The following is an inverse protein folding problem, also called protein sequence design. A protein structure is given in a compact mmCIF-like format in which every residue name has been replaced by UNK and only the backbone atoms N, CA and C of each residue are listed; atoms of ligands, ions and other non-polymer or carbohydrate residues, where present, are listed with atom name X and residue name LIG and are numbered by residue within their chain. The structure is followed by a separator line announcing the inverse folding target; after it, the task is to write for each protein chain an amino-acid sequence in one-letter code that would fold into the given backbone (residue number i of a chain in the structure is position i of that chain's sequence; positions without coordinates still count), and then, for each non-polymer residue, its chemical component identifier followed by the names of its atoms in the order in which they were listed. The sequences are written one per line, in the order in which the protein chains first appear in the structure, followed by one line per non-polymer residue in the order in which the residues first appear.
data_IF_126664883812
#
_entry.id   IF_126664883812
#
_cell.length_a   1.000
_cell.length_b   1.000
_cell.length_c   1.000
_cell.angle_alpha   90.00
_cell.angle_beta   90.00
_cell.angle_gamma   90.00
#
_symmetry.space_group_name_H-M   'P 1'
#
loop_
_entity.id
_entity.type
_entity.pdbx_description
1 polymer ?
#
# COMPACT_ATOMS: atom_id res chain seq x y z
N UNK A 1 14.00 22.23 -17.99
CA UNK A 1 15.46 21.62 -19.30
C UNK A 1 15.10 20.05 -18.62
N UNK A 2 14.77 19.17 -19.25
CA UNK A 2 14.21 17.39 -19.42
C UNK A 2 15.39 16.51 -19.27
N UNK A 3 16.55 16.10 -18.34
CA UNK A 3 17.74 15.55 -18.85
C UNK A 3 16.55 13.84 -18.73
N UNK A 4 17.00 13.10 -20.01
CA UNK A 4 16.53 11.97 -19.78
C UNK A 4 17.32 10.88 -18.70
N UNK A 5 16.50 10.01 -18.41
CA UNK A 5 17.46 9.15 -17.43
C UNK A 5 18.15 8.17 -18.03
N UNK A 6 19.88 7.88 -17.85
CA UNK A 6 20.32 7.30 -18.53
C UNK A 6 19.32 5.68 -18.54
N UNK A 7 19.14 4.98 -19.72
CA UNK A 7 19.26 3.90 -19.93
C UNK A 7 20.46 2.62 -19.66
N UNK A 8 20.05 2.11 -18.50
CA UNK A 8 21.39 1.04 -17.57
C UNK A 8 21.81 0.24 -18.87
N UNK A 9 22.64 0.09 -19.10
CA UNK A 9 23.60 -1.04 -20.41
C UNK A 9 23.65 -2.59 -19.68
N UNK A 10 23.36 -2.48 -18.24
CA UNK A 10 23.44 -3.88 -17.25
C UNK A 10 22.31 -4.56 -18.30
N UNK A 11 22.59 -5.93 -18.57
CA UNK A 11 21.31 -6.53 -19.58
C UNK A 11 20.43 -6.90 -18.27
N UNK A 12 19.20 -6.30 -18.80
CA UNK A 12 18.13 -7.32 -17.90
C UNK A 12 18.18 -8.54 -17.35
N UNK A 13 18.34 -9.21 -16.66
CA UNK A 13 18.65 -10.81 -16.97
C UNK A 13 17.54 -11.54 -17.91
N UNK A 14 18.07 -11.78 -19.18
CA UNK A 14 16.30 -12.54 -19.53
C UNK A 14 15.75 -13.56 -18.52
N UNK A 15 14.66 -12.86 -17.54
CA UNK A 15 14.51 -13.66 -16.84
C UNK A 15 13.35 -15.00 -17.15
N UNK A 16 14.18 -16.01 -17.73
CA UNK A 16 14.03 -17.40 -17.89
C UNK A 16 13.33 -17.90 -16.54
N UNK A 17 12.09 -17.98 -16.33
CA UNK A 17 11.29 -17.92 -15.18
C UNK A 17 11.90 -19.65 -14.55
N UNK A 18 13.13 -19.17 -13.49
CA UNK A 18 13.25 -20.86 -12.83
C UNK A 18 12.23 -21.58 -12.69
N UNK A 19 12.46 -22.44 -13.47
CA UNK A 19 11.35 -23.51 -13.51
C UNK A 19 10.69 -23.48 -12.00
N UNK A 20 9.28 -23.17 -11.42
CA UNK A 20 8.48 -22.96 -10.65
C UNK A 20 8.56 -22.13 -10.09
N UNK A 21 8.89 -20.82 -10.60
CA UNK A 21 8.53 -19.22 -10.02
C UNK A 21 7.11 -18.59 -11.71
N UNK A 22 6.65 -19.55 -10.88
CA UNK A 22 5.43 -19.01 -12.16
C UNK A 22 4.30 -17.59 -11.69
N UNK A 23 4.25 -16.74 -12.31
CA UNK A 23 4.04 -15.71 -11.38
C UNK A 23 2.31 -15.73 -10.97
N UNK A 24 1.50 -16.87 -11.37
CA UNK A 24 0.43 -17.07 -10.48
C UNK A 24 1.13 -17.89 -9.13
N UNK A 25 2.01 -18.34 -8.86
CA UNK A 25 2.44 -19.09 -7.60
C UNK A 25 2.94 -17.77 -6.99
N UNK A 26 3.33 -17.00 -7.37
CA UNK A 26 3.61 -15.12 -6.26
C UNK A 26 2.19 -15.17 -5.92
N UNK A 27 0.65 -15.31 -6.64
CA UNK A 27 0.01 -14.73 -6.47
C UNK A 27 -0.56 -15.57 -5.16
N UNK A 28 -0.78 -17.27 -5.32
CA UNK A 28 -1.44 -18.12 -4.37
C UNK A 28 -0.08 -18.35 -3.53
N UNK A 29 1.19 -17.62 -2.84
CA UNK A 29 1.93 -17.09 -1.84
C UNK A 29 1.43 -16.43 -0.92
N UNK A 30 1.33 -15.11 -2.00
CA UNK A 30 1.38 -13.43 -1.20
C UNK A 30 -0.63 -13.94 -0.57
N UNK A 31 -1.44 -14.33 -1.51
CA UNK A 31 -2.87 -14.63 -0.72
C UNK A 31 -2.93 -15.94 0.26
N UNK A 32 -2.14 -16.60 0.53
CA UNK A 32 -1.87 -17.60 1.18
C UNK A 32 -1.73 -17.13 3.04
N UNK A 33 -0.60 -15.84 2.88
CA UNK A 33 -0.06 -14.69 4.09
C UNK A 33 -1.38 -13.65 3.99
N UNK A 34 -2.70 -13.61 3.45
CA UNK A 34 -3.74 -12.72 3.62
C UNK A 34 -4.94 -13.72 4.31
N UNK A 35 -5.01 -14.92 4.00
CA UNK A 35 -5.83 -15.74 4.74
C UNK A 35 -5.20 -16.21 6.19
N UNK A 36 -4.20 -15.77 6.77
CA UNK A 36 -4.08 -16.06 7.94
C UNK A 36 -4.13 -14.49 8.97
N UNK A 37 -3.95 -13.66 8.13
CA UNK A 37 -4.34 -12.25 9.05
C UNK A 37 -5.71 -11.51 8.45
N UNK A 38 -6.29 -10.91 9.26
CA UNK A 38 -7.39 -10.47 9.23
C UNK A 38 -7.30 -8.86 8.79
N UNK A 39 -8.22 -8.62 7.99
CA UNK A 39 -8.20 -7.06 7.58
C UNK A 39 -7.55 -6.05 8.20
N UNK A 40 -8.09 -6.21 9.68
CA UNK A 40 -7.70 -5.16 10.85
C UNK A 40 -6.46 -5.85 11.58
N UNK A 41 -6.05 -6.53 11.40
CA UNK A 41 -3.96 -6.98 11.67
C UNK A 41 -3.06 -6.46 10.43
N UNK A 42 -3.41 -6.33 9.15
CA UNK A 42 -2.76 -5.68 8.21
C UNK A 42 -2.88 -4.58 7.86
N UNK A 43 -4.10 -3.85 8.70
CA UNK A 43 -4.05 -2.20 8.32
C UNK A 43 -3.83 -1.84 9.67
N UNK A 44 -3.80 -2.44 11.01
CA UNK A 44 -2.90 -1.65 12.07
C UNK A 44 -0.98 -1.93 11.72
N UNK A 45 -0.76 -2.65 10.83
CA UNK A 45 0.64 -3.29 10.97
C UNK A 45 1.21 -2.16 9.89
N UNK A 46 0.04 -1.10 9.03
CA UNK A 46 0.06 -0.09 8.08
C UNK A 46 0.10 1.25 8.73
N UNK A 47 -0.53 1.11 9.56
CA UNK A 47 -0.49 2.21 11.06
C UNK A 47 0.50 2.34 11.88
N UNK A 48 1.15 1.45 12.06
CA UNK A 48 1.70 1.46 13.01
C UNK A 48 3.76 1.79 12.33
N UNK A 49 3.37 1.42 10.95
CA UNK A 49 4.57 1.89 9.82
C UNK A 49 4.78 3.55 9.93
N UNK A 50 3.60 3.88 9.65
CA UNK A 50 3.40 5.35 9.46
C UNK A 50 3.62 6.01 10.91
N UNK A 51 3.37 5.60 12.17
CA UNK A 51 3.77 6.60 13.11
C UNK A 51 5.15 6.09 13.81
N UNK A 52 5.66 5.18 13.45
CA UNK A 52 7.59 5.04 13.16
C UNK A 52 8.16 5.33 12.28
N UNK A 53 7.62 6.72 11.37
CA UNK A 53 8.25 7.02 10.28
C UNK A 53 8.90 8.64 10.94
N UNK A 54 9.84 8.65 10.64
CA UNK A 54 10.14 9.99 11.89
C UNK A 54 10.42 11.03 10.60
N UNK A 55 10.57 11.07 9.29
CA UNK A 55 10.54 12.06 8.62
C UNK A 55 9.30 12.37 8.16
N UNK A 56 8.73 13.69 8.31
CA UNK A 56 7.53 14.26 8.24
C UNK A 56 6.92 14.08 6.42
N UNK A 57 7.90 14.26 5.58
CA UNK A 57 7.53 13.41 3.88
C UNK A 57 7.50 12.29 3.63
N UNK A 58 8.14 11.66 4.63
CA UNK A 58 8.44 10.43 4.31
C UNK A 58 6.96 9.19 4.86
N UNK A 59 6.26 10.25 5.99
CA UNK A 59 4.80 9.92 7.04
C UNK A 59 4.23 9.98 6.14
N UNK A 60 4.02 11.45 5.16
CA UNK A 60 2.85 11.43 4.35
C UNK A 60 2.80 10.35 3.05
N UNK A 61 4.39 10.27 2.49
CA UNK A 61 4.09 8.94 1.62
C UNK A 61 3.52 7.59 2.26
N UNK A 62 3.95 6.97 3.63
CA UNK A 62 3.79 5.99 3.74
C UNK A 62 2.24 6.13 4.24
N UNK A 63 1.43 6.91 5.07
CA UNK A 63 0.24 7.27 4.66
C UNK A 63 -0.59 7.29 3.44
N UNK A 64 -0.10 7.58 2.36
CA UNK A 64 -1.04 7.22 0.90
C UNK A 64 -0.30 5.65 0.19
N UNK A 65 0.56 5.14 1.14
CA UNK A 65 0.48 3.63 0.39
C UNK A 65 -0.50 3.06 1.51
N UNK A 66 -0.55 3.50 2.74
CA UNK A 66 -1.65 2.77 3.67
C UNK A 66 -3.33 2.80 2.62
N UNK A 67 -3.33 4.05 2.50
CA UNK A 67 -4.67 3.79 1.68
C UNK A 67 -4.52 3.14 0.37
N UNK A 68 -3.57 3.53 -0.61
CA UNK A 68 -3.78 2.16 -1.32
C UNK A 68 -3.72 0.99 -1.02
N UNK A 69 -3.29 0.22 0.06
CA UNK A 69 -3.31 -0.91 0.84
C UNK A 69 -4.72 -1.38 0.95
N UNK A 70 -5.67 -0.25 1.73
CA UNK A 70 -6.88 -0.34 2.16
C UNK A 70 -7.73 -0.66 0.76
N UNK A 71 -7.32 0.14 -0.29
CA UNK A 71 -8.24 -0.02 -1.63
C UNK A 71 -8.02 -0.91 -2.10
N UNK A 72 -7.07 -1.56 -2.27
CA UNK A 72 -6.16 -2.97 -2.68
C UNK A 72 -7.27 -4.30 -1.94
N UNK A 73 -7.56 -4.06 -0.64
CA UNK A 73 -7.64 -5.18 0.34
C UNK A 73 -9.35 -5.10 -0.32
N UNK A 74 -10.08 -4.13 -0.53
CA UNK A 74 -11.10 -3.42 -0.63
C UNK A 74 -11.79 -4.41 -2.22
N UNK A 75 -10.38 -4.26 -2.99
CA UNK A 75 -11.06 -3.97 -4.35
C UNK A 75 -10.40 -5.70 -4.45
N UNK A 76 -9.90 -6.43 -3.72
CA UNK A 76 -9.69 -7.65 -3.38
C UNK A 76 -11.42 -8.66 -2.61
N UNK A 77 -12.11 -7.72 -2.37
CA UNK A 77 -13.22 -8.51 -1.63
C UNK A 77 -12.71 -8.76 -0.29
N UNK A 78 -11.45 -8.23 0.18
CA UNK A 78 -10.99 -9.27 1.59
C UNK A 78 -11.75 -8.95 2.86
N UNK A 79 -12.67 -9.83 3.44
CA UNK A 79 -13.35 -9.98 4.39
C UNK A 79 -13.15 -8.61 5.27
N UNK A 80 -14.06 -8.10 5.57
CA UNK A 80 -14.47 -6.35 6.44
C UNK A 80 -13.73 -5.34 5.56
N UNK A 81 -13.25 -5.56 4.54
CA UNK A 81 -12.55 -4.30 3.75
C UNK A 81 -13.28 -3.22 3.69
N UNK A 82 -14.40 -3.76 3.15
CA UNK A 82 -15.57 -2.78 2.61
C UNK A 82 -16.85 -2.04 3.77
N UNK A 83 -15.77 -2.07 5.25
CA UNK A 83 -16.67 -1.58 6.33
C UNK A 83 -16.65 -0.36 6.21
N UNK A 84 -17.80 0.71 6.47
CA UNK A 84 -17.68 1.87 6.21
C UNK A 84 -16.70 2.78 7.58
N UNK A 85 -16.69 2.11 8.97
CA UNK A 85 -16.72 2.58 10.24
C UNK A 85 -14.85 2.01 10.11
N UNK A 86 -14.49 1.02 8.99
CA UNK A 86 -12.55 0.70 9.21
C UNK A 86 -12.34 2.19 8.53
N UNK A 87 -12.84 2.65 7.38
CA UNK A 87 -12.34 3.39 6.43
C UNK A 87 -12.06 4.79 7.12
N UNK A 88 -13.14 5.03 7.72
CA UNK A 88 -13.32 6.59 8.88
C UNK A 88 -12.23 6.20 10.11
N UNK A 89 -12.00 5.10 10.59
CA UNK A 89 -11.16 5.29 11.90
C UNK A 89 -9.81 4.97 11.24
N UNK A 90 -9.59 4.54 10.58
CA UNK A 90 -7.71 4.72 9.28
C UNK A 90 -7.85 6.18 8.82
N UNK A 91 -9.01 6.68 8.03
CA UNK A 91 -8.54 8.24 7.91
C UNK A 91 -8.23 8.90 8.50
N UNK A 92 -8.97 9.20 9.79
CA UNK A 92 -8.91 9.53 10.84
C UNK A 92 -7.76 9.40 11.58
N UNK A 93 -7.27 8.18 11.75
CA UNK A 93 -5.91 7.99 12.28
C UNK A 93 -4.45 8.40 11.33
N UNK A 94 -4.71 8.65 10.42
CA UNK A 94 -3.41 9.08 9.99
C UNK A 94 -3.05 10.46 9.32
N UNK A 95 -4.94 10.97 9.51
CA UNK A 95 -4.49 12.61 9.44
C UNK A 95 -4.15 12.71 10.40
N UNK A 96 -4.44 12.21 12.21
CA UNK A 96 -3.97 12.52 12.73
C UNK A 96 -2.24 12.33 13.32
N UNK A 97 -1.59 11.25 12.07
CA UNK A 97 -0.16 10.53 12.34
C UNK A 97 0.62 11.73 11.43
N UNK A 98 -0.11 12.44 10.79
CA UNK A 98 0.70 13.58 9.18
C UNK A 98 0.32 14.83 9.16
N UNK A 99 -0.56 15.10 10.21
CA UNK A 99 -1.31 16.46 10.42
C UNK A 99 -2.10 17.06 9.06
N UNK A 100 -2.08 16.07 8.29
CA UNK A 100 -2.87 16.51 6.85
C UNK A 100 -4.51 15.77 7.23
N UNK A 101 -5.24 16.77 6.68
CA UNK A 101 -6.84 16.29 5.99
C UNK A 101 -7.11 15.15 5.18
N UNK A 102 -7.93 14.53 5.82
CA UNK A 102 -8.33 13.17 4.80
C UNK A 102 -8.65 13.81 3.49
N UNK A 103 -8.81 14.75 3.37
CA UNK A 103 -9.31 15.12 1.95
C UNK A 103 -7.57 15.42 1.33
N UNK A 104 -7.13 15.87 1.49
CA UNK A 104 -5.43 16.01 0.87
C UNK A 104 -4.86 14.76 1.07
N UNK A 105 -5.02 13.75 2.01
CA UNK A 105 -4.28 12.19 1.56
C UNK A 105 -5.16 11.59 0.91
N UNK A 106 -6.72 11.57 0.63
CA UNK A 106 -7.25 11.00 -0.57
C UNK A 106 -6.85 11.10 -1.79
N UNK A 107 -6.44 12.85 -1.95
CA UNK A 107 -6.13 13.52 -3.23
C UNK A 107 -4.70 12.90 -3.44
N UNK A 108 -4.01 13.16 -2.22
CA UNK A 108 -2.86 12.09 -2.92
C UNK A 108 -2.47 11.02 -2.80
N UNK A 109 -3.07 10.49 -2.49
CA UNK A 109 -3.17 9.08 -2.51
C UNK A 109 -3.59 8.62 -3.68
N UNK A 110 -4.41 9.19 -4.85
CA UNK A 110 -4.79 9.31 -5.93
C UNK A 110 -6.48 9.02 -6.18
N UNK A 111 -7.02 8.86 -5.04
CA UNK A 111 -8.13 8.04 -4.94
C UNK A 111 -9.62 9.10 -4.81
N UNK A 112 -9.23 10.84 -5.08
CA UNK A 112 -10.46 11.64 -5.16
C UNK A 112 -10.05 11.41 -7.06
N UNK A 113 -11.35 12.06 -7.79
CA UNK A 113 -11.50 12.55 -8.78
C UNK A 113 -12.16 12.77 -9.10
#
# INVERSE_FOLDING_TARGET
MNRPIPKSKRPIPARKPKAGLEPFRLYGSFNNGLSQLSVAQVVEEFLRRVEQTIEPEQRVMQAQRTIGALMGLFAFNAPGAGYAHLHKDVFARLSALTGETTDHLVTMAGVAR
#
